data_IF_559601288232
#
_entry.id   IF_559601288232
#
_cell.length_a   1.000
_cell.length_b   1.000
_cell.length_c   1.000
_cell.angle_alpha   90.00
_cell.angle_beta   90.00
_cell.angle_gamma   90.00
#
_symmetry.space_group_name_H-M   'P 1'
#
loop_
_entity.id
_entity.type
_entity.pdbx_description
1 polymer ?
#
# COMPACT_ATOMS: atom_id res chain seq x y z
N UNK A 1 68.07 -24.98 -87.31
CA UNK A 1 66.25 -24.76 -87.84
C UNK A 1 65.93 -25.73 -87.44
N UNK A 2 64.78 -25.27 -86.72
CA UNK A 2 63.78 -26.20 -86.17
C UNK A 2 63.10 -25.94 -84.36
N UNK A 3 62.23 -25.19 -84.36
CA UNK A 3 61.80 -24.07 -83.26
C UNK A 3 60.74 -25.20 -82.82
N UNK A 4 61.49 -25.58 -81.53
CA UNK A 4 60.38 -26.24 -80.08
C UNK A 4 59.70 -25.10 -79.12
N UNK A 5 58.22 -25.66 -79.40
CA UNK A 5 57.57 -24.59 -78.62
C UNK A 5 57.14 -25.55 -77.33
N UNK A 6 57.76 -24.63 -76.16
CA UNK A 6 56.97 -25.06 -75.05
C UNK A 6 55.88 -24.73 -74.43
N UNK A 7 54.78 -25.49 -73.98
CA UNK A 7 53.65 -25.31 -73.08
C UNK A 7 53.89 -25.05 -71.97
N UNK A 8 53.65 -24.47 -71.92
CA UNK A 8 53.37 -23.89 -69.65
C UNK A 8 51.77 -24.17 -69.08
N UNK A 9 52.04 -25.35 -68.87
CA UNK A 9 50.54 -25.75 -67.74
C UNK A 9 50.56 -24.72 -66.54
N UNK A 10 49.54 -24.22 -66.64
CA UNK A 10 49.23 -22.76 -65.39
C UNK A 10 48.29 -23.64 -64.10
N UNK A 11 48.87 -24.31 -63.28
CA UNK A 11 47.69 -24.34 -61.64
C UNK A 11 47.36 -23.27 -61.33
N UNK A 12 45.89 -23.38 -61.68
CA UNK A 12 45.40 -22.15 -60.75
C UNK A 12 44.54 -22.63 -59.43
N UNK A 13 45.47 -22.24 -58.36
CA UNK A 13 45.02 -22.30 -57.22
C UNK A 13 43.43 -21.94 -56.72
N UNK A 14 42.73 -22.47 -56.91
CA UNK A 14 41.31 -21.55 -56.27
C UNK A 14 41.29 -21.48 -54.53
N UNK A 15 41.08 -20.18 -53.94
CA UNK A 15 40.75 -20.01 -52.84
C UNK A 15 39.54 -19.94 -52.73
N UNK A 16 38.69 -20.83 -52.24
CA UNK A 16 37.45 -20.78 -51.24
C UNK A 16 37.32 -20.51 -50.32
N UNK A 17 36.75 -19.00 -50.49
CA UNK A 17 36.55 -18.46 -49.03
C UNK A 17 35.24 -18.80 -48.56
N UNK A 18 35.62 -19.14 -47.52
CA UNK A 18 34.70 -19.83 -46.74
C UNK A 18 33.53 -18.67 -45.88
N UNK A 19 32.42 -18.02 -46.40
CA UNK A 19 32.05 -17.47 -46.29
C UNK A 19 31.08 -18.00 -44.69
N UNK A 20 31.36 -17.67 -43.67
CA UNK A 20 30.71 -17.87 -42.60
C UNK A 20 29.69 -16.95 -42.25
N UNK A 21 28.38 -17.34 -42.29
CA UNK A 21 26.94 -16.46 -41.63
C UNK A 21 27.05 -15.77 -40.79
N UNK A 22 27.72 -14.95 -40.36
CA UNK A 22 27.21 -13.62 -39.52
C UNK A 22 26.21 -13.43 -38.77
N UNK A 23 25.82 -15.09 -38.09
CA UNK A 23 24.40 -14.82 -37.22
C UNK A 23 24.16 -13.36 -36.42
N UNK A 24 24.06 -12.53 -36.65
CA UNK A 24 23.38 -11.32 -36.59
C UNK A 24 22.63 -11.69 -35.22
N UNK A 25 22.88 -11.77 -34.01
CA UNK A 25 22.27 -12.12 -32.71
C UNK A 25 21.25 -10.68 -32.70
N UNK A 26 20.02 -10.67 -33.36
CA UNK A 26 19.48 -9.64 -32.98
C UNK A 26 18.94 -9.81 -31.75
N UNK A 27 19.28 -8.55 -30.25
CA UNK A 27 18.63 -8.84 -29.30
C UNK A 27 16.71 -8.75 -30.20
N UNK A 28 15.82 -9.19 -29.71
CA UNK A 28 14.47 -8.96 -29.86
C UNK A 28 14.30 -8.39 -28.60
N UNK A 29 14.84 -7.11 -29.11
CA UNK A 29 13.78 -5.64 -28.16
C UNK A 29 12.29 -6.62 -27.89
N UNK A 30 11.82 -7.07 -26.75
CA UNK A 30 10.63 -7.31 -25.91
C UNK A 30 9.69 -6.41 -26.90
N UNK A 31 8.68 -6.63 -27.75
CA UNK A 31 8.03 -5.62 -28.27
C UNK A 31 7.42 -4.59 -26.85
N UNK A 32 6.90 -3.19 -26.83
CA UNK A 32 6.76 -2.51 -26.06
C UNK A 32 5.74 -3.25 -25.57
N UNK A 33 5.01 -3.83 -24.45
CA UNK A 33 3.05 -3.77 -24.25
C UNK A 33 2.62 -2.97 -24.29
N UNK A 34 3.48 -1.84 -23.69
CA UNK A 34 2.21 -0.82 -23.49
C UNK A 34 3.01 0.40 -22.70
N UNK A 35 2.40 1.65 -22.33
CA UNK A 35 2.93 2.59 -21.13
C UNK A 35 2.00 2.70 -20.09
N UNK A 36 2.38 2.47 -18.71
CA UNK A 36 1.35 1.94 -17.56
C UNK A 36 2.22 3.70 -16.83
N UNK A 37 1.09 4.36 -16.66
CA UNK A 37 1.20 5.62 -15.53
C UNK A 37 0.43 5.48 -13.80
N UNK A 38 2.09 5.58 -13.64
CA UNK A 38 1.70 5.64 -11.72
C UNK A 38 1.38 6.38 -11.22
N UNK A 39 0.47 6.70 -10.13
CA UNK A 39 -0.01 7.70 -9.25
C UNK A 39 0.04 7.58 -7.63
N UNK A 40 1.27 7.42 -7.26
CA UNK A 40 1.26 7.70 -5.70
C UNK A 40 1.21 9.03 -4.68
N UNK A 41 0.87 8.90 -3.59
CA UNK A 41 0.52 9.62 -2.81
C UNK A 41 1.19 10.80 -2.30
N UNK A 42 2.64 9.78 -1.41
CA UNK A 42 3.76 10.60 -1.22
C UNK A 42 5.11 9.58 -1.02
N UNK A 43 5.41 10.20 -0.68
CA UNK A 43 7.06 9.40 0.25
C UNK A 43 6.90 9.63 1.44
N UNK A 44 5.76 9.94 2.19
CA UNK A 44 6.45 10.23 3.78
C UNK A 44 6.16 8.88 4.66
N UNK A 45 5.46 7.89 3.52
CA UNK A 45 5.54 6.82 4.19
C UNK A 45 6.12 5.94 3.78
N UNK A 46 7.25 4.88 3.99
CA UNK A 46 7.38 3.75 3.12
C UNK A 46 6.76 2.83 2.38
N UNK A 47 6.02 2.40 2.95
CA UNK A 47 5.03 1.90 1.98
C UNK A 47 4.73 2.08 0.57
N UNK A 48 4.43 3.29 0.64
CA UNK A 48 3.99 3.79 -0.95
C UNK A 48 5.24 3.79 -1.76
N UNK A 49 6.53 4.13 -1.13
CA UNK A 49 7.95 3.85 -1.98
C UNK A 49 8.16 1.88 -2.52
N UNK A 50 7.73 1.30 -1.64
CA UNK A 50 7.80 0.08 -1.47
C UNK A 50 6.57 -0.33 -2.73
N UNK A 51 5.20 -0.29 -2.56
CA UNK A 51 4.37 -0.43 -3.72
C UNK A 51 4.47 -0.10 -5.00
N UNK A 52 5.21 1.56 -5.18
CA UNK A 52 5.50 1.81 -6.30
C UNK A 52 6.35 1.46 -7.07
N UNK A 53 8.10 0.93 -6.06
CA UNK A 53 9.07 0.37 -6.58
C UNK A 53 8.68 -0.75 -7.25
N UNK A 54 7.88 -1.86 -6.31
CA UNK A 54 7.42 -3.17 -6.97
C UNK A 54 6.49 -3.14 -7.74
N UNK A 55 5.81 -2.22 -8.31
CA UNK A 55 5.24 -2.25 -9.57
C UNK A 55 5.97 -1.81 -10.56
N UNK A 56 6.80 -0.92 -10.66
CA UNK A 56 8.02 -0.55 -12.28
C UNK A 56 8.58 -1.97 -12.34
N UNK A 57 8.96 -2.31 -11.31
CA UNK A 57 9.71 -3.78 -11.39
C UNK A 57 9.12 -4.90 -11.88
N UNK A 58 7.71 -4.70 -11.43
CA UNK A 58 7.29 -6.32 -12.03
C UNK A 58 6.20 -5.63 -13.11
N UNK A 59 6.02 -4.28 -13.43
CA UNK A 59 5.46 -3.98 -15.01
C UNK A 59 7.09 -4.26 -15.80
N UNK A 60 7.71 -3.58 -15.62
CA UNK A 60 9.23 -3.78 -16.62
C UNK A 60 9.63 -4.88 -16.93
N UNK A 61 9.71 -6.32 -15.87
CA UNK A 61 9.58 -7.31 -16.14
C UNK A 61 8.67 -8.01 -16.84
N UNK A 62 7.31 -7.40 -16.94
CA UNK A 62 6.73 -7.94 -17.67
C UNK A 62 6.68 -7.28 -19.60
N UNK A 63 7.56 -6.42 -19.45
CA UNK A 63 7.85 -5.58 -20.78
C UNK A 63 6.61 -4.27 -21.23
N UNK A 64 6.68 -3.92 -19.80
CA UNK A 64 5.82 -2.64 -20.49
C UNK A 64 6.89 -1.14 -19.89
N UNK A 65 6.65 -0.04 -20.23
CA UNK A 65 7.31 1.15 -19.55
C UNK A 65 6.50 1.75 -18.75
N UNK A 66 7.34 2.40 -17.77
CA UNK A 66 6.25 2.74 -16.91
C UNK A 66 6.94 4.39 -16.53
N UNK A 67 5.54 5.26 -16.41
CA UNK A 67 5.96 6.62 -15.28
C UNK A 67 5.59 6.58 -13.98
N UNK A 68 6.60 6.13 -12.75
CA UNK A 68 6.03 6.56 -11.58
C UNK A 68 6.24 8.10 -11.31
N UNK A 69 4.97 8.78 -10.11
CA UNK A 69 5.26 9.88 -10.10
C UNK A 69 4.24 9.83 -8.69
N UNK A 70 4.98 10.55 -7.70
CA UNK A 70 4.71 10.43 -6.08
C UNK A 70 4.36 12.10 -5.80
N UNK A 71 3.38 12.68 -5.33
CA UNK A 71 2.67 14.20 -5.24
C UNK A 71 2.59 14.66 -3.96
N UNK A 72 3.65 13.75 -2.87
CA UNK A 72 3.81 14.55 -1.82
C UNK A 72 3.07 14.83 -1.00
N UNK A 73 1.50 14.47 -1.18
CA UNK A 73 0.33 14.98 -0.36
C UNK A 73 -0.23 16.35 -0.58
N UNK A 74 0.41 16.40 -1.81
CA UNK A 74 -0.76 17.60 -2.34
C UNK A 74 -1.42 17.25 -3.86
N UNK A 75 -2.80 17.45 -3.67
CA UNK A 75 -4.15 17.06 -4.54
C UNK A 75 -3.98 17.68 -5.37
N UNK A 76 -3.78 18.97 -5.76
CA UNK A 76 -3.42 19.93 -7.10
C UNK A 76 -2.11 19.02 -7.85
N UNK A 77 -0.87 18.68 -6.79
CA UNK A 77 -0.13 18.14 -7.68
C UNK A 77 0.04 16.94 -8.78
N UNK A 78 -0.65 16.07 -7.74
CA UNK A 78 -1.26 14.65 -7.67
C UNK A 78 -2.45 14.88 -9.28
N UNK A 79 -2.92 15.69 -9.29
CA UNK A 79 -4.07 16.16 -10.48
C UNK A 79 -3.34 16.42 -11.76
N UNK A 80 -2.61 17.05 -11.59
CA UNK A 80 -1.57 17.63 -12.61
C UNK A 80 -0.51 16.40 -13.21
N UNK A 81 0.22 15.75 -12.44
CA UNK A 81 0.84 14.35 -12.44
C UNK A 81 0.45 13.69 -13.45
N UNK A 82 -1.18 13.24 -13.33
CA UNK A 82 -2.26 12.32 -13.81
C UNK A 82 -2.36 12.84 -15.06
N UNK A 83 -2.69 14.36 -15.01
CA UNK A 83 -2.86 15.07 -16.29
C UNK A 83 -1.41 14.89 -17.73
N UNK A 84 -0.72 14.95 -16.92
CA UNK A 84 0.45 14.83 -17.93
C UNK A 84 0.87 13.25 -18.40
N UNK A 85 0.54 12.35 -17.14
CA UNK A 85 0.52 10.79 -17.94
C UNK A 85 -0.48 10.76 -19.15
N UNK A 86 -1.78 11.35 -19.00
CA UNK A 86 -2.66 11.55 -20.19
C UNK A 86 -2.00 11.80 -21.32
N UNK A 87 -1.68 13.09 -21.44
CA UNK A 87 -0.89 13.82 -22.39
C UNK A 87 0.04 12.94 -22.94
N UNK A 88 0.91 12.66 -22.04
CA UNK A 88 2.26 11.30 -22.49
C UNK A 88 1.64 10.68 -23.20
N UNK A 89 0.18 10.04 -23.32
CA UNK A 89 -0.56 9.13 -24.04
C UNK A 89 -0.13 7.81 -23.26
N UNK A 90 -0.17 7.41 -22.20
CA UNK A 90 0.22 6.23 -21.52
C UNK A 90 -1.72 5.24 -21.87
N UNK A 91 -1.27 3.95 -21.90
CA UNK A 91 -2.52 3.36 -21.73
C UNK A 91 -3.34 2.90 -21.09
N UNK A 92 -2.58 2.61 -19.66
CA UNK A 92 -3.35 2.46 -18.36
C UNK A 92 -2.83 3.56 -17.22
N UNK A 93 -3.60 4.19 -16.11
CA UNK A 93 -3.56 4.84 -14.84
C UNK A 93 -3.27 3.94 -14.36
N UNK A 94 -2.70 3.51 -13.16
CA UNK A 94 -2.26 3.20 -11.03
C UNK A 94 -2.64 4.15 -10.82
N UNK A 95 -3.56 4.29 -10.11
CA UNK A 95 -3.64 5.51 -9.20
C UNK A 95 -4.71 5.22 -8.02
N UNK A 96 -3.08 5.70 -6.71
CA UNK A 96 -3.24 5.45 -5.28
C UNK A 96 -3.71 6.98 -5.08
N UNK A 97 -4.93 7.55 -5.11
CA UNK A 97 -5.43 8.59 -4.40
C UNK A 97 -4.72 9.25 -3.27
N UNK A 98 -4.69 10.57 -2.94
CA UNK A 98 -4.79 11.44 -2.09
C UNK A 98 -6.27 11.71 -1.38
N UNK A 99 -6.86 12.17 -2.34
CA UNK A 99 -8.23 12.45 -2.43
C UNK A 99 -8.93 11.32 -3.51
N UNK A 100 -10.20 10.68 -2.87
CA UNK A 100 -10.73 9.82 -3.66
C UNK A 100 -11.96 10.70 -4.53
N UNK A 101 -12.06 11.86 -4.61
CA UNK A 101 -13.20 12.55 -5.08
C UNK A 101 -13.01 13.92 -5.87
N UNK A 102 -11.72 14.01 -6.15
CA UNK A 102 -10.99 15.48 -6.97
C UNK A 102 -10.28 15.17 -8.37
N UNK A 103 -10.87 14.14 -8.56
CA UNK A 103 -9.82 13.26 -10.18
C UNK A 103 -10.97 12.87 -11.34
N UNK A 104 -12.23 13.01 -11.25
CA UNK A 104 -13.30 12.94 -11.84
C UNK A 104 -13.34 13.24 -13.37
N UNK A 105 -12.68 14.53 -13.50
CA UNK A 105 -12.36 15.44 -14.79
C UNK A 105 -11.38 14.72 -15.53
N UNK A 106 -10.10 14.27 -14.58
CA UNK A 106 -8.97 13.71 -15.13
C UNK A 106 -9.70 12.16 -15.50
N UNK A 107 -10.22 11.35 -15.08
CA UNK A 107 -10.75 10.44 -15.32
C UNK A 107 -11.58 10.57 -16.96
N UNK A 108 -12.51 11.36 -16.58
CA UNK A 108 -13.10 11.55 -18.04
C UNK A 108 -12.51 11.90 -19.05
N UNK A 109 -11.42 12.58 -19.08
CA UNK A 109 -9.90 13.24 -20.04
C UNK A 109 -9.43 11.46 -20.24
N UNK A 110 -9.05 10.78 -19.41
CA UNK A 110 -8.47 9.58 -19.43
C UNK A 110 -9.52 8.25 -20.30
N UNK A 111 -10.53 8.34 -20.03
CA UNK A 111 -11.68 7.76 -20.75
C UNK A 111 -12.08 8.03 -22.27
N UNK A 112 -12.06 9.30 -22.50
CA UNK A 112 -11.92 10.00 -23.54
C UNK A 112 -10.51 9.59 -24.93
N UNK A 113 -9.87 9.34 -24.02
CA UNK A 113 -7.97 8.88 -24.61
C UNK A 113 -8.40 7.16 -24.91
N UNK A 114 -9.54 6.89 -23.92
CA UNK A 114 -9.32 5.03 -24.29
C UNK A 114 -8.51 4.68 -23.13
N UNK A 115 -7.66 5.26 -22.21
CA UNK A 115 -6.86 4.65 -21.07
C UNK A 115 -7.80 4.13 -19.99
N UNK A 116 -6.76 3.47 -19.53
CA UNK A 116 -7.98 2.09 -18.88
C UNK A 116 -7.68 2.79 -16.96
N UNK A 117 -8.11 3.12 -16.25
CA UNK A 117 -8.04 3.24 -14.95
C UNK A 117 -8.65 2.24 -13.27
N UNK A 118 -7.16 1.94 -13.05
CA UNK A 118 -6.88 0.88 -12.23
C UNK A 118 -6.94 1.93 -10.62
N UNK A 119 -7.87 1.73 -9.55
CA UNK A 119 -7.82 2.45 -8.35
C UNK A 119 -6.87 1.13 -7.66
N UNK A 120 -5.67 1.74 -7.23
CA UNK A 120 -4.73 1.01 -5.97
C UNK A 120 -4.79 1.49 -4.64
N UNK A 121 -5.02 0.82 -4.09
CA UNK A 121 -5.20 0.69 -2.13
C UNK A 121 -6.70 1.74 -2.28
N UNK A 122 -6.26 2.55 -2.40
CA UNK A 122 -7.62 3.91 -1.84
C UNK A 122 -8.54 3.83 -3.22
N UNK A 123 -9.86 3.37 -3.31
CA UNK A 123 -10.86 3.77 -3.82
C UNK A 123 -10.74 4.95 -4.44
N UNK A 124 -10.95 5.19 -5.78
CA UNK A 124 -11.46 6.46 -6.46
C UNK A 124 -12.92 6.31 -6.31
N UNK A 125 -13.25 8.01 -5.62
CA UNK A 125 -14.92 7.86 -5.47
C UNK A 125 -15.54 8.85 -6.79
N UNK A 126 -16.63 8.89 -7.23
CA UNK A 126 -17.21 10.13 -7.76
C UNK A 126 -17.33 10.33 -8.85
N UNK A 127 -16.48 9.00 -9.85
CA UNK A 127 -16.39 8.50 -11.15
C UNK A 127 -16.94 7.45 -11.76
N UNK A 128 -17.40 7.48 -12.71
CA UNK A 128 -17.66 5.82 -13.76
C UNK A 128 -16.46 5.62 -14.29
N UNK A 129 -15.68 5.99 -14.87
CA UNK A 129 -14.36 6.01 -15.10
C UNK A 129 -13.32 5.33 -14.38
N UNK A 130 -13.32 4.34 -13.34
CA UNK A 130 -12.23 3.46 -12.90
C UNK A 130 -12.98 2.42 -13.19
N UNK A 131 -12.58 1.60 -13.75
CA UNK A 131 -12.09 0.36 -14.61
C UNK A 131 -12.47 -1.08 -13.35
N UNK A 132 -11.40 -1.09 -12.66
CA UNK A 132 -11.09 -2.15 -11.47
C UNK A 132 -9.89 -1.59 -10.50
N UNK A 133 -10.40 -2.37 -9.27
CA UNK A 133 -9.76 -1.69 -7.68
C UNK A 133 -9.12 -3.11 -7.36
N UNK A 134 -7.78 -2.74 -6.95
CA UNK A 134 -6.78 -3.99 -6.36
C UNK A 134 -6.38 -2.85 -4.96
N UNK A 135 -7.10 -4.01 -3.80
CA UNK A 135 -6.70 -3.48 -2.42
C UNK A 135 -6.56 -4.65 -1.57
N UNK A 136 -6.43 -4.56 -0.07
CA UNK A 136 -7.09 -5.57 0.62
C UNK A 136 -8.34 -5.10 1.11
N UNK A 137 -9.12 -6.90 2.16
CA UNK A 137 -10.39 -6.59 2.54
C UNK A 137 -9.95 -5.26 4.24
N UNK A 138 -10.22 -4.32 3.42
CA UNK A 138 -10.15 -3.12 4.33
C UNK A 138 -10.86 -3.16 5.31
N UNK A 139 -12.59 -3.88 5.57
CA UNK A 139 -13.24 -4.00 6.77
C UNK A 139 -12.59 -5.33 7.54
N UNK A 140 -11.75 -6.21 6.96
CA UNK A 140 -10.90 -7.10 8.07
C UNK A 140 -9.87 -6.63 8.46
N UNK A 141 -9.31 -5.78 8.22
CA UNK A 141 -7.70 -4.99 8.73
C UNK A 141 -8.44 -4.19 9.61
N UNK A 142 -9.80 -3.66 9.96
CA UNK A 142 -10.49 -3.09 11.07
C UNK A 142 -10.64 -4.28 11.96
N UNK A 143 -11.45 -5.22 11.89
CA UNK A 143 -11.74 -6.36 12.41
C UNK A 143 -10.44 -6.73 13.44
N UNK A 144 -9.61 -7.12 12.49
CA UNK A 144 -8.33 -7.31 12.74
C UNK A 144 -7.15 -6.64 13.94
N UNK A 145 -7.55 -5.38 13.77
CA UNK A 145 -6.88 -4.45 14.90
C UNK A 145 -7.58 -3.96 16.31
N UNK A 146 -8.71 -4.37 16.47
CA UNK A 146 -8.96 -4.43 16.98
C UNK A 146 -9.92 -5.37 18.21
N UNK A 147 -10.04 -6.79 17.25
CA UNK A 147 -9.47 -7.85 17.96
C UNK A 147 -8.43 -8.59 18.53
N UNK A 148 -7.19 -7.39 17.93
CA UNK A 148 -5.64 -7.88 18.68
C UNK A 148 -5.51 -6.72 19.61
N UNK A 149 -6.12 -5.70 19.45
CA UNK A 149 -6.11 -4.73 21.00
C UNK A 149 -7.32 -5.37 21.94
N UNK A 150 -8.48 -6.27 21.96
CA UNK A 150 -9.28 -6.79 22.54
C UNK A 150 -8.08 -8.01 23.26
N UNK A 151 -7.44 -8.60 22.65
CA UNK A 151 -6.36 -9.35 22.83
C UNK A 151 -5.65 -9.34 24.39
N UNK A 152 -4.42 -8.64 23.74
CA UNK A 152 -3.83 -7.53 24.23
C UNK A 152 -4.52 -6.95 25.64
N UNK A 153 -5.39 -6.53 25.61
CA UNK A 153 -6.24 -5.71 27.06
C UNK A 153 -6.33 -6.94 27.86
N UNK A 154 -7.02 -7.83 27.47
CA UNK A 154 -7.41 -9.12 28.12
C UNK A 154 -6.21 -10.26 28.44
N UNK A 155 -5.19 -9.74 28.21
CA UNK A 155 -3.55 -10.67 28.64
C UNK A 155 -3.11 -9.38 30.05
N UNK A 156 -3.62 -8.33 29.56
CA UNK A 156 -2.77 -6.73 30.37
C UNK A 156 -3.48 -6.48 31.84
N UNK A 157 -4.99 -7.18 32.20
CA UNK A 157 -5.60 -7.11 32.65
C UNK A 157 -6.99 -7.15 33.13
N UNK A 158 -8.25 -6.68 33.60
CA UNK A 158 -9.18 -6.91 33.44
C UNK A 158 -9.95 -5.89 33.52
N UNK A 159 -10.94 -5.80 32.97
CA UNK A 159 -12.46 -4.63 32.47
C UNK A 159 -12.34 -3.95 33.68
N UNK A 160 -12.82 -2.37 33.41
CA UNK A 160 -13.13 -2.02 32.58
C UNK A 160 -11.64 -1.18 31.96
N UNK A 161 -11.29 -1.43 31.19
CA UNK A 161 -10.67 -0.51 29.83
C UNK A 161 -10.49 0.82 29.64
N UNK A 162 -9.71 1.55 29.89
CA UNK A 162 -9.77 2.79 29.47
C UNK A 162 -8.63 2.98 27.74
N UNK A 163 -9.75 2.94 26.84
CA UNK A 163 -9.23 3.22 25.41
C UNK A 163 -9.67 4.38 24.99
N UNK A 164 -8.77 4.73 23.80
CA UNK A 164 -8.52 5.91 22.52
C UNK A 164 -8.93 5.38 20.97
N UNK A 165 -9.55 6.15 20.90
CA UNK A 165 -9.74 5.59 19.42
C UNK A 165 -9.31 6.72 18.26
N UNK A 166 -8.40 6.48 17.07
CA UNK A 166 -7.66 7.15 16.19
C UNK A 166 -8.13 6.54 14.75
N UNK A 167 -8.72 7.51 14.02
CA UNK A 167 -9.02 6.50 12.66
C UNK A 167 -7.97 7.71 11.18
N UNK A 168 -8.04 7.37 10.26
CA UNK A 168 -7.48 7.64 9.19
C UNK A 168 -7.78 8.82 8.85
N UNK A 169 -7.32 9.37 7.19
CA UNK A 169 -7.75 10.54 6.77
C UNK A 169 -9.27 10.61 6.66
N UNK A 170 -9.83 11.70 6.68
CA UNK A 170 -11.62 11.78 6.36
C UNK A 170 -11.18 11.70 4.39
N UNK A 171 -10.59 11.66 3.86
CA UNK A 171 -10.23 11.82 2.11
C UNK A 171 -10.07 10.80 1.79
N UNK A 172 -9.60 9.63 2.48
CA UNK A 172 -9.48 8.29 2.14
C UNK A 172 -10.93 7.30 2.93
N UNK A 173 -11.24 6.84 1.44
CA UNK A 173 -12.32 5.88 1.85
C UNK A 173 -12.31 4.59 2.85
N UNK A 174 -10.73 3.94 2.66
CA UNK A 174 -10.51 2.82 3.30
C UNK A 174 -10.32 2.94 4.94
N UNK A 175 -10.26 4.45 5.53
CA UNK A 175 -10.28 4.95 6.82
C UNK A 175 -11.50 4.89 7.60
N UNK A 176 -13.06 4.87 6.48
CA UNK A 176 -14.14 4.49 6.97
C UNK A 176 -14.40 2.50 7.22
N UNK A 177 -13.83 1.79 6.45
CA UNK A 177 -14.04 0.58 6.70
C UNK A 177 -13.10 0.26 7.72
N UNK A 178 -11.79 0.60 7.78
CA UNK A 178 -11.07 0.75 9.22
C UNK A 178 -11.86 0.57 9.95
N UNK A 179 -12.32 1.79 10.52
CA UNK A 179 -12.85 1.86 11.70
C UNK A 179 -14.68 1.33 11.82
N UNK A 180 -14.78 1.08 10.43
CA UNK A 180 -16.25 0.15 10.77
C UNK A 180 -15.80 -1.20 11.31
N UNK A 181 -15.28 -1.76 10.91
CA UNK A 181 -14.28 -3.44 10.62
C UNK A 181 -14.17 -3.19 12.58
N UNK A 182 -13.36 -2.08 12.71
CA UNK A 182 -12.95 -2.21 14.50
C UNK A 182 -14.25 -1.69 15.03
N UNK A 183 -15.17 -0.79 14.74
CA UNK A 183 -16.16 -0.80 15.94
C UNK A 183 -17.10 -2.35 16.04
N UNK A 184 -17.09 -2.59 14.86
CA UNK A 184 -17.79 -4.27 14.85
C UNK A 184 -17.73 -5.20 15.69
N UNK A 185 -16.57 -5.08 16.55
CA UNK A 185 -15.73 -5.46 17.87
C UNK A 185 -15.66 -5.02 18.78
N UNK A 186 -15.49 -3.35 18.70
CA UNK A 186 -15.47 -2.62 19.86
C UNK A 186 -16.60 -2.02 20.49
N UNK A 187 -17.52 -1.94 19.57
CA UNK A 187 -18.97 -1.07 20.01
C UNK A 187 -19.43 -2.40 20.99
N UNK A 188 -19.85 -3.25 21.07
CA UNK A 188 -20.24 -4.27 22.06
C UNK A 188 -19.66 -4.26 23.31
N UNK A 189 -18.86 -3.96 23.53
CA UNK A 189 -17.55 -3.61 24.51
C UNK A 189 -17.91 -2.66 25.17
N UNK A 190 -17.98 -1.54 24.18
CA UNK A 190 -18.36 -0.12 24.77
C UNK A 190 -19.89 0.01 25.74
N UNK A 191 -20.54 -1.03 24.94
CA UNK A 191 -22.06 -0.67 25.46
C UNK A 191 -22.55 -1.74 26.74
N UNK A 192 -21.36 -2.63 26.77
CA UNK A 192 -21.31 -3.06 28.14
C UNK A 192 -20.75 -2.53 29.05
N UNK A 193 -20.02 -1.42 28.99
CA UNK A 193 -18.79 -1.21 29.67
C UNK A 193 -17.86 -1.33 30.39
N UNK A 194 -17.02 -2.71 29.42
CA UNK A 194 -15.44 -3.13 29.57
C UNK A 194 -14.92 -2.36 28.71
N UNK A 195 -15.17 -1.48 27.66
CA UNK A 195 -14.29 -0.90 27.46
C UNK A 195 -15.10 0.60 27.52
N UNK A 196 -14.08 1.59 28.22
CA UNK A 196 -14.45 3.24 28.23
C UNK A 196 -13.80 3.90 27.46
N UNK A 197 -14.73 5.13 26.37
CA UNK A 197 -13.82 5.85 25.82
C UNK A 197 -13.87 7.35 26.65
N UNK A 198 -12.59 7.73 27.32
CA UNK A 198 -12.63 8.60 28.47
C UNK A 198 -12.70 9.80 27.79
N UNK A 199 -12.43 10.00 26.65
CA UNK A 199 -12.84 11.22 25.88
C UNK A 199 -14.52 11.89 25.33
N UNK A 200 -14.94 10.31 25.35
CA UNK A 200 -16.37 10.15 24.92
C UNK A 200 -15.90 10.62 22.77
N UNK A 201 -14.92 10.58 22.60
CA UNK A 201 -14.43 10.84 21.00
C UNK A 201 -14.59 9.40 20.45
N UNK A 202 -15.63 9.76 19.46
CA UNK A 202 -16.35 8.54 18.61
C UNK A 202 -16.66 8.80 17.32
N UNK A 203 -16.93 8.29 16.12
CA UNK A 203 -16.55 8.90 14.70
C UNK A 203 -15.94 9.74 14.03
N UNK A 204 -15.44 9.36 12.99
CA UNK A 204 -14.63 9.83 12.09
C UNK A 204 -14.29 11.21 11.56
N UNK A 205 -15.49 11.85 12.58
CA UNK A 205 -15.64 13.29 12.46
C UNK A 205 -14.90 13.70 13.89
N UNK A 206 -14.92 12.67 14.87
CA UNK A 206 -13.67 13.38 15.86
C UNK A 206 -12.43 12.50 15.48
N UNK A 207 -12.59 11.53 15.26
CA UNK A 207 -10.97 10.59 15.51
C UNK A 207 -9.87 10.62 14.39
N UNK A 208 -10.65 11.38 13.30
CA UNK A 208 -9.89 11.10 11.80
C UNK A 208 -8.40 11.46 12.17
N UNK A 209 -7.63 11.38 11.43
CA UNK A 209 -6.03 12.00 11.22
C UNK A 209 -6.08 12.62 9.90
N UNK A 210 -6.46 13.58 9.44
CA UNK A 210 -6.06 14.06 7.97
C UNK A 210 -4.99 13.64 7.87
N UNK A 211 -4.58 13.41 6.41
CA UNK A 211 -3.44 12.87 5.54
C UNK A 211 -2.77 12.06 6.07
N UNK A 212 -3.24 10.96 7.17
CA UNK A 212 -2.36 10.27 8.36
C UNK A 212 -1.01 10.28 8.67
N UNK A 213 -1.30 11.78 8.85
CA UNK A 213 0.08 12.10 9.62
C UNK A 213 0.30 12.00 10.95
N UNK A 214 1.40 11.21 11.71
CA UNK A 214 1.28 11.21 12.61
C UNK A 214 1.79 12.24 13.84
N UNK A 215 2.23 13.22 13.27
CA UNK A 215 2.27 14.14 14.04
C UNK A 215 1.02 15.02 14.48
N UNK A 216 0.13 14.97 13.82
CA UNK A 216 -1.53 14.82 13.85
C UNK A 216 -1.89 14.19 15.10
N UNK A 217 -1.77 13.00 14.76
CA UNK A 217 -1.75 12.19 16.17
C UNK A 217 -1.43 12.11 16.76
N UNK A 218 -0.07 12.82 17.28
CA UNK A 218 0.66 12.82 17.98
C UNK A 218 -0.05 14.06 18.92
N UNK A 219 0.21 15.19 18.54
CA UNK A 219 -0.78 16.32 18.88
C UNK A 219 -2.14 16.05 19.78
N UNK A 220 -2.86 15.02 19.14
CA UNK A 220 -3.84 14.81 19.77
C UNK A 220 -3.92 13.93 21.20
N UNK A 221 -2.71 12.80 20.72
CA UNK A 221 -2.58 12.40 21.89
C UNK A 221 -2.27 12.96 23.15
N UNK A 222 -1.36 14.42 22.63
CA UNK A 222 -0.94 14.82 23.55
C UNK A 222 -2.04 15.62 24.97
N UNK A 223 -2.92 16.24 23.80
CA UNK A 223 -4.46 17.00 24.34
C UNK A 223 -5.14 15.31 24.93
N UNK A 224 -5.66 14.73 24.70
CA UNK A 224 -5.92 13.40 25.38
C UNK A 224 -5.70 13.29 26.57
N UNK A 225 -4.11 13.03 26.33
CA UNK A 225 -3.41 12.38 28.18
C UNK A 225 -3.57 13.44 29.65
N UNK A 226 -3.19 15.18 28.62
CA UNK A 226 -3.62 16.33 29.20
C UNK A 226 -5.18 16.53 29.73
N UNK A 227 -6.07 16.06 29.43
CA UNK A 227 -7.29 16.59 29.54
C UNK A 227 -8.18 15.10 30.25
N UNK A 228 -8.07 14.17 29.86
CA UNK A 228 -8.80 12.76 30.63
C UNK A 228 -7.73 12.30 31.21
N UNK A 229 -6.38 11.82 31.33
CA UNK A 229 -6.05 10.51 31.76
C UNK A 229 -4.73 11.44 32.79
N UNK A 230 -4.98 12.58 33.87
CA UNK A 230 -4.45 13.26 34.70
C UNK A 230 -4.45 12.40 36.08
N UNK A 231 -5.42 11.49 36.66
CA UNK A 231 -5.60 10.75 37.63
C UNK A 231 -5.68 9.22 37.15
N UNK A 232 -5.47 8.91 35.89
CA UNK A 232 -6.03 7.68 35.49
C UNK A 232 -5.15 7.14 34.16
N UNK A 233 -4.66 6.01 33.61
CA UNK A 233 -3.80 5.66 32.90
C UNK A 233 -4.63 5.12 31.63
N UNK A 234 -4.14 5.32 30.35
CA UNK A 234 -4.60 4.71 28.79
C UNK A 234 -4.21 3.04 29.14
N UNK A 235 -5.24 2.05 28.77
CA UNK A 235 -5.05 0.66 28.61
C UNK A 235 -4.98 0.51 27.64
N UNK A 236 -5.83 1.27 26.31
CA UNK A 236 -5.08 0.83 24.84
C UNK A 236 -5.66 1.66 24.07
N UNK A 237 -4.86 1.98 22.47
CA UNK A 237 -5.40 2.74 21.70
C UNK A 237 -5.73 1.99 20.59
N UNK A 238 -6.67 2.33 19.51
CA UNK A 238 -6.70 1.63 18.51
C UNK A 238 -6.20 2.80 17.19
N UNK A 239 -5.33 2.70 16.62
CA UNK A 239 -4.79 2.92 15.70
C UNK A 239 -4.72 2.29 14.45
N UNK A 240 -5.42 3.00 13.26
CA UNK A 240 -5.47 1.97 12.54
C UNK A 240 -4.09 2.20 11.51
N UNK A 241 -3.10 3.05 11.55
CA UNK A 241 -1.73 2.80 10.61
C UNK A 241 -0.62 3.10 11.72
N UNK A 242 0.34 2.55 11.20
CA UNK A 242 1.73 2.77 12.25
C UNK A 242 2.63 3.79 12.34
N UNK A 243 1.81 4.96 11.31
CA UNK A 243 2.92 5.74 11.64
C UNK A 243 2.22 7.00 12.53
N UNK A 244 0.81 6.83 13.03
CA UNK A 244 -0.04 7.23 13.52
C UNK A 244 0.38 6.73 14.82
N UNK A 245 0.91 5.14 14.98
CA UNK A 245 1.05 4.60 16.22
C UNK A 245 2.02 5.39 16.90
N UNK A 246 3.09 5.34 15.81
CA UNK A 246 4.93 6.17 16.06
C UNK A 246 4.74 7.27 16.69
N UNK A 247 3.69 8.26 16.44
CA UNK A 247 3.10 9.69 17.15
C UNK A 247 2.88 9.21 18.24
N UNK A 248 1.64 8.24 18.53
CA UNK A 248 1.14 7.92 19.85
C UNK A 248 1.85 7.32 20.95
N UNK A 249 2.92 7.02 20.31
CA UNK A 249 3.65 6.21 21.08
C UNK A 249 4.72 7.27 21.80
N UNK A 250 5.47 8.20 21.37
CA UNK A 250 5.96 8.99 21.55
C UNK A 250 5.01 9.87 22.82
N UNK A 251 3.77 10.42 22.44
CA UNK A 251 3.23 11.53 23.44
C UNK A 251 3.01 10.46 24.62
N UNK A 252 2.87 9.17 24.67
CA UNK A 252 2.85 7.86 25.62
C UNK A 252 3.89 7.83 26.44
N UNK A 253 5.10 7.73 26.35
CA UNK A 253 6.52 8.02 26.67
C UNK A 253 7.17 9.14 27.40
N UNK A 254 6.27 10.41 26.45
CA UNK A 254 6.98 11.67 27.13
C UNK A 254 6.60 12.02 28.25
N UNK A 255 5.29 10.88 28.69
CA UNK A 255 4.53 10.97 29.74
C UNK A 255 4.49 10.44 30.90
N UNK A 256 5.61 9.23 30.77
CA UNK A 256 6.41 8.34 31.49
C UNK A 256 6.01 6.71 31.16
N UNK A 257 5.21 6.83 30.00
CA UNK A 257 4.52 5.16 29.88
C UNK A 257 5.59 4.22 29.53
N UNK A 258 5.22 2.75 29.70
CA UNK A 258 6.88 2.35 29.29
C UNK A 258 8.35 1.98 30.14
N UNK A 259 8.15 3.03 31.59
CA UNK A 259 8.97 2.67 32.57
C UNK A 259 8.44 3.12 33.57
N UNK A 260 9.49 2.98 34.83
CA UNK A 260 8.25 2.21 36.45
C UNK A 260 7.40 1.37 36.50
N UNK A 261 6.33 1.77 37.33
CA UNK A 261 5.10 1.13 36.88
C UNK A 261 4.07 1.67 36.16
N UNK A 262 4.41 2.57 35.18
CA UNK A 262 3.52 2.81 34.02
C UNK A 262 4.07 1.73 32.56
N UNK A 263 2.89 0.84 32.61
CA UNK A 263 2.89 0.18 31.70
C UNK A 263 2.81 0.91 30.23
N UNK A 264 3.53 0.46 28.67
CA UNK A 264 2.95 0.68 27.83
C UNK A 264 1.07 0.03 27.72
N UNK A 265 0.54 1.17 27.19
CA UNK A 265 -0.97 0.51 26.58
C UNK A 265 -0.75 -0.74 25.64
N UNK A 266 -1.56 -1.14 25.03
CA UNK A 266 -2.06 -1.92 23.74
C UNK A 266 -2.66 -0.99 22.64
N UNK A 267 -1.33 -0.63 21.90
CA UNK A 267 -1.66 0.12 20.53
C UNK A 267 -1.52 -1.08 19.75
N UNK A 268 -2.44 -0.62 18.57
CA UNK A 268 -2.33 -1.62 17.54
C UNK A 268 -1.89 -0.25 16.52
N UNK A 269 -2.00 -1.40 14.93
CA UNK A 269 -1.21 -0.74 13.55
C UNK A 269 -1.56 -1.14 12.63
N UNK A 270 -1.34 -0.88 11.69
CA UNK A 270 -0.95 -0.94 10.62
C UNK A 270 0.06 -1.02 9.30
N UNK A 271 0.85 -1.64 8.15
CA UNK A 271 1.31 -1.71 7.40
C UNK A 271 3.00 -2.28 7.61
N UNK A 272 2.50 -2.84 8.73
CA UNK A 272 4.23 -3.65 9.03
C UNK A 272 5.03 -2.53 8.85
N UNK A 273 5.24 -1.36 8.94
CA UNK A 273 6.61 -0.54 9.12
C UNK A 273 7.74 -0.96 10.06
N UNK A 274 8.90 -0.66 9.04
CA UNK A 274 9.89 -0.87 9.55
C UNK A 274 10.19 -0.73 11.58
N UNK A 275 10.15 0.43 11.52
CA UNK A 275 9.86 0.72 12.84
C UNK A 275 9.07 0.50 13.85
N UNK A 276 7.59 0.14 13.28
CA UNK A 276 6.51 -0.65 14.24
C UNK A 276 6.69 -1.91 14.49
N UNK A 277 7.66 -2.70 13.31
CA UNK A 277 8.10 -3.93 13.86
C UNK A 277 9.43 -4.00 14.93
N UNK A 278 9.96 -2.75 14.84
CA UNK A 278 11.40 -2.69 15.98
C UNK A 278 10.63 -2.28 17.40
N UNK A 279 9.57 -1.79 17.32
CA UNK A 279 8.49 -1.19 18.62
C UNK A 279 7.88 -2.55 19.20
N UNK A 280 7.16 -3.53 18.59
CA UNK A 280 6.32 -4.69 18.74
C UNK A 280 7.54 -5.33 19.61
N UNK A 281 8.77 -5.81 19.11
CA UNK A 281 10.03 -6.38 19.65
C UNK A 281 10.05 -5.65 20.77
N UNK A 282 10.46 -4.76 21.21
CA UNK A 282 10.45 -3.26 21.98
C UNK A 282 9.40 -4.07 23.24
N UNK A 283 8.37 -4.38 22.47
CA UNK A 283 7.42 -4.10 23.53
C UNK A 283 6.41 -2.52 23.86
N UNK A 284 6.65 -1.91 22.46
CA UNK A 284 6.22 -0.65 22.77
C UNK A 284 4.60 -0.76 22.37
N UNK A 285 4.81 -1.27 21.31
CA UNK A 285 3.58 -1.38 19.86
C UNK A 285 2.95 -2.90 20.12
N UNK A 286 2.08 -3.41 20.25
CA UNK A 286 1.55 -4.44 20.20
C UNK A 286 1.34 -5.47 19.02
N UNK A 287 0.55 -4.35 18.38
CA UNK A 287 0.31 -5.44 16.67
C UNK A 287 0.82 -4.86 15.57
N UNK A 288 0.58 -4.89 14.29
CA UNK A 288 0.40 -4.38 13.17
C UNK A 288 -0.01 -5.00 12.15
N UNK A 289 -0.75 -4.94 11.28
CA UNK A 289 -1.51 -5.27 10.18
C UNK A 289 -0.96 -5.27 8.71
N UNK A 290 -0.33 -6.76 8.71
CA UNK A 290 0.50 -6.85 7.46
C UNK A 290 -0.34 -6.48 6.08
N UNK A 291 0.42 -5.93 4.69
CA UNK A 291 -0.41 -5.77 3.82
C UNK A 291 1.19 -5.90 2.82
N UNK A 292 1.22 -7.47 2.26
CA UNK A 292 2.61 -7.27 1.36
C UNK A 292 2.24 -6.51 -0.05
N UNK A 293 2.87 -5.08 0.19
CA UNK A 293 2.67 -3.88 -1.43
C UNK A 293 3.55 -4.68 -2.53
N UNK A 294 4.14 -6.11 -2.33
CA UNK A 294 4.87 -6.98 -3.37
C UNK A 294 3.72 -7.82 -4.39
N UNK A 295 2.59 -8.64 -3.26
CA UNK A 295 1.54 -8.92 -3.94
C UNK A 295 0.75 -8.16 -4.54
N UNK A 296 0.06 -6.94 -3.68
CA UNK A 296 -0.56 -6.10 -4.34
C UNK A 296 -0.03 -5.70 -5.44
N UNK A 297 1.41 -5.19 -5.76
CA UNK A 297 2.21 -5.04 -7.05
C UNK A 297 1.59 -6.25 -8.26
N UNK A 298 1.52 -7.16 -7.75
CA UNK A 298 1.68 -8.67 -8.71
C UNK A 298 0.40 -8.68 -9.01
N UNK A 299 -0.67 -8.61 -7.96
CA UNK A 299 -2.34 -8.90 -8.36
C UNK A 299 -2.40 -7.55 -9.48
N UNK A 300 -2.24 -6.30 -9.15
CA UNK A 300 -2.42 -5.36 -10.61
C UNK A 300 -1.69 -5.46 -11.43
N UNK A 301 -0.59 -5.47 -11.77
CA UNK A 301 0.00 -5.87 -13.00
C UNK A 301 -0.04 -7.05 -13.47
N UNK A 302 -0.93 -8.04 -13.20
CA UNK A 302 -1.79 -9.31 -13.69
C UNK A 302 -2.88 -8.91 -14.07
N UNK A 303 -3.54 -7.71 -13.86
CA UNK A 303 -4.96 -7.34 -13.75
C UNK A 303 -5.15 -6.60 -15.07
N UNK A 304 -4.07 -5.69 -14.94
CA UNK A 304 -3.26 -4.75 -16.41
C UNK A 304 -3.03 -5.52 -17.21
N UNK A 305 -2.31 -6.47 -17.12
CA UNK A 305 -1.86 -7.32 -18.37
C UNK A 305 -2.91 -7.89 -18.79
N UNK A 306 -4.02 -8.84 -18.38
CA UNK A 306 -5.25 -9.07 -18.88
C UNK A 306 -6.25 -8.11 -19.80
N UNK A 307 -6.03 -6.87 -18.93
CA UNK A 307 -7.46 -6.29 -19.44
C UNK A 307 -6.56 -5.62 -20.99
N UNK A 308 -5.14 -5.14 -21.44
CA UNK A 308 -4.57 -4.63 -21.91
C UNK A 308 -4.60 -5.97 -23.20
N UNK A 309 -4.32 -7.30 -23.05
CA UNK A 309 -4.18 -8.78 -23.95
C UNK A 309 -5.71 -8.78 -24.18
N UNK A 310 -6.95 -7.81 -23.68
CA UNK A 310 -8.25 -8.05 -24.16
C UNK A 310 -9.08 -8.90 -23.58
N UNK A 311 -8.15 -9.79 -22.15
CA UNK A 311 -8.63 -10.72 -21.56
C UNK A 311 -9.46 -10.04 -19.86
N UNK A 312 -10.77 -11.00 -19.20
CA UNK A 312 -11.49 -10.44 -18.29
C UNK A 312 -10.24 -10.81 -17.22
N UNK A 313 -9.88 -9.84 -16.44
CA UNK A 313 -8.93 -10.06 -15.45
C UNK A 313 -9.63 -10.68 -14.01
N UNK A 314 -8.88 -11.31 -12.91
CA UNK A 314 -9.23 -12.18 -12.10
C UNK A 314 -10.20 -10.82 -11.03
N UNK A 315 -11.11 -10.89 -10.48
CA UNK A 315 -11.77 -10.48 -9.31
C UNK A 315 -12.25 -11.20 -8.62
N UNK A 316 -12.21 -10.94 -7.32
CA UNK A 316 -13.22 -11.57 -6.46
C UNK A 316 -14.02 -10.99 -5.67
N UNK A 317 -14.36 -9.68 -5.48
CA UNK A 317 -15.61 -8.61 -5.03
C UNK A 317 -16.02 -8.16 -5.89
N UNK A 318 -17.64 -7.97 -6.01
CA UNK A 318 -18.34 -6.99 -7.13
C UNK A 318 -19.64 -6.53 -6.58
N UNK A 319 -19.44 -6.04 -5.19
CA UNK A 319 -20.60 -6.29 -4.10
C UNK A 319 -20.01 -4.47 -3.05
N UNK A 320 -19.13 -4.96 -2.53
CA UNK A 320 -18.35 -4.25 -1.06
C UNK A 320 -18.09 -2.61 -1.77
N UNK A 321 -17.36 -2.23 -2.72
CA UNK A 321 -16.55 -1.32 -2.63
C UNK A 321 -17.86 -0.32 -3.94
N UNK A 322 -18.55 0.20 -3.57
CA UNK A 322 -19.44 1.46 -4.28
C UNK A 322 -18.20 2.77 -4.02
N UNK A 323 -18.55 3.37 -5.08
CA UNK A 323 -18.12 4.34 -5.48
C UNK A 323 -18.35 5.62 -5.53
N UNK A 324 -19.78 5.49 -4.89
CA UNK A 324 -20.56 6.47 -5.27
C UNK A 324 -21.66 6.92 -6.31
N UNK A 325 -21.28 6.11 -7.22
CA UNK A 325 -21.79 5.80 -8.64
C UNK A 325 -21.63 4.73 -9.54
N UNK A 326 -20.66 3.58 -9.42
CA UNK A 326 -20.91 2.31 -9.52
C UNK A 326 -20.74 1.40 -8.42
N UNK A 327 -20.42 -0.10 -8.36
CA UNK A 327 -19.62 -0.89 -7.65
C UNK A 327 -18.71 -0.92 -8.36
N UNK A 328 -17.51 -1.03 -7.92
CA UNK A 328 -15.78 -1.21 -8.78
C UNK A 328 -15.75 -2.39 -8.47
N UNK A 329 -15.52 -3.18 -9.62
CA UNK A 329 -15.03 -4.92 -9.79
C UNK A 329 -13.72 -4.64 -8.87
N UNK A 330 -13.66 -5.01 -7.90
CA UNK A 330 -11.92 -5.53 -7.06
C UNK A 330 -11.29 -6.83 -7.04
N UNK A 331 -10.54 -7.01 -6.85
CA UNK A 331 -9.60 -7.92 -6.22
C UNK A 331 -8.81 -7.24 -5.04
N UNK A 332 -9.00 -8.40 -3.80
CA UNK A 332 -8.97 -8.35 -1.99
C UNK A 332 -8.19 -9.04 -2.17
N UNK A 333 -7.24 -8.39 -1.69
CA UNK A 333 -5.76 -9.39 -0.67
C UNK A 333 -6.40 -9.60 1.01
N UNK A 334 -6.26 -10.97 1.49
CA UNK A 334 -6.01 -10.98 2.64
C UNK A 334 -4.84 -9.92 3.94
N UNK A 335 -5.55 -9.34 4.32
CA UNK A 335 -4.54 -9.05 5.48
C UNK A 335 -4.52 -9.45 6.66
N UNK A 336 -3.03 -9.69 7.30
CA UNK A 336 -2.44 -10.57 8.46
C UNK A 336 -1.95 -9.54 9.60
N UNK A 337 -2.73 -10.20 10.78
CA UNK A 337 -2.25 -9.65 11.66
C UNK A 337 -1.08 -10.09 11.91
N UNK A 338 0.12 -9.46 12.78
CA UNK A 338 1.81 -9.37 13.29
C UNK A 338 1.80 -8.57 14.49
N UNK A 339 2.08 -9.75 15.34
CA UNK A 339 2.62 -9.19 16.82
C UNK A 339 4.00 -9.68 17.07
N UNK A 340 4.53 -10.29 18.47
CA UNK A 340 5.70 -10.44 19.02
C UNK A 340 5.95 -11.50 18.63
N UNK A 341 4.55 -13.00 18.58
CA UNK A 341 4.82 -13.85 18.65
C UNK A 341 4.99 -14.77 16.99
N UNK A 342 4.68 -13.88 15.89
CA UNK A 342 4.67 -14.64 15.06
C UNK A 342 5.57 -13.83 13.90
N UNK A 343 5.86 -12.50 14.20
CA UNK A 343 6.63 -11.62 12.88
C UNK A 343 7.80 -12.12 12.71
N UNK A 344 8.28 -13.05 12.88
CA UNK A 344 9.69 -13.61 12.46
C UNK A 344 8.95 -14.86 11.26
N UNK A 345 7.76 -16.09 11.62
CA UNK A 345 7.43 -16.33 10.49
C UNK A 345 7.10 -15.53 9.36
N UNK A 346 5.86 -14.36 9.23
CA UNK A 346 5.30 -13.75 8.58
C UNK A 346 6.20 -12.56 7.73
N UNK A 347 7.08 -11.58 8.39
CA UNK A 347 7.71 -10.70 8.17
C UNK A 347 9.27 -11.19 7.26
N UNK A 348 9.95 -11.98 8.19
CA UNK A 348 11.46 -12.39 7.74
C UNK A 348 10.85 -13.93 7.06
N UNK A 349 10.28 -14.44 6.91
CA UNK A 349 9.72 -16.17 6.23
C UNK A 349 8.87 -15.65 4.69
N UNK A 350 8.60 -14.48 4.67
CA UNK A 350 8.12 -13.85 3.22
C UNK A 350 9.02 -13.22 2.73
N UNK A 351 10.11 -12.71 3.31
CA UNK A 351 11.30 -11.85 2.63
C UNK A 351 10.80 -10.43 2.61
N UNK A 352 9.91 -10.21 3.22
CA UNK A 352 9.77 -8.06 3.41
C UNK A 352 10.59 -7.41 3.81
N UNK A 353 10.98 -8.00 4.80
CA UNK A 353 12.14 -7.48 5.45
C UNK A 353 13.32 -8.75 5.48
N UNK A 354 14.60 -8.18 5.89
CA UNK A 354 16.08 -9.26 6.79
C UNK A 354 15.71 -9.09 8.48
N UNK A 355 16.48 -10.30 8.66
CA UNK A 355 16.27 -10.20 9.91
C UNK A 355 17.89 -9.15 10.67
N UNK A 356 18.22 -8.66 9.56
CA UNK A 356 19.23 -7.70 9.99
C UNK A 356 18.59 -6.32 9.94
N UNK A 357 18.03 -5.79 9.49
CA UNK A 357 17.43 -4.85 9.25
C UNK A 357 16.04 -4.28 10.36
N UNK A 358 15.89 -5.59 11.12
CA UNK A 358 14.33 -5.39 12.09
C UNK A 358 15.46 -5.68 13.36
N UNK A 359 16.44 -6.09 13.53
CA UNK A 359 17.47 -5.87 14.90
C UNK A 359 17.91 -4.42 14.68
#
# INVERSE_FOLDING_TARGET
>A
MKRLSAVMAGAAFGVAAMMSPMISGGYAHAADKGYVGIAMPTKSSARWISDGNSMVEQFEAAGYKTDLQYAEDDIPNQLSQIENMIVKGVDVLVIAAIDGTTLSNALENAAAAGIKVFAYDRLIRESANVDYYSTFDNFKVGVQQATSLVDGLANAGQPPYNVELFGGSPDDNNAYFFYNGAMSVLQPLIDSGDVVIQSGQMGMDKVGTLRWDGAVAQARMDNLLSAYYTDKQVDGVLSPYDGLSIGILSSLKGVGYGSGDMKMPVVSGQDAELQSIKSILAGEQYSTIFKDTRELARVTVSMVDDVLAGREPTINDTKTYDNGVKVVPSYLLEPVMVDKTNWEEIIIGSGYYTADEVK
#
